data_IF_989480136394
#
_entry.id   IF_989480136394
#
_cell.length_a   1.000
_cell.length_b   1.000
_cell.length_c   1.000
_cell.angle_alpha   90.00
_cell.angle_beta   90.00
_cell.angle_gamma   90.00
#
_symmetry.space_group_name_H-M   'P 1'
#
loop_
_entity.id
_entity.type
_entity.pdbx_description
1 polymer ?
#
# COMPACT_ATOMS: atom_id res chain seq x y z
N UNK A 1 4.13 5.68 13.33
CA UNK A 1 4.76 6.01 12.53
C UNK A 1 4.16 6.14 10.95
N UNK A 2 4.49 7.20 10.43
CA UNK A 2 4.06 7.72 9.38
C UNK A 2 5.39 8.15 7.74
N UNK A 3 4.72 8.09 6.66
CA UNK A 3 6.08 8.23 5.54
C UNK A 3 5.39 7.39 4.44
N UNK A 4 6.22 8.09 3.45
CA UNK A 4 5.79 7.44 1.91
C UNK A 4 6.16 5.68 1.96
N UNK A 5 5.45 5.10 0.88
CA UNK A 5 5.38 3.94 0.97
C UNK A 5 6.62 3.56 0.33
N UNK A 6 7.31 2.08 1.23
CA UNK A 6 8.44 1.84 0.71
C UNK A 6 9.64 2.07 1.80
N UNK A 7 9.24 3.03 2.42
CA UNK A 7 10.31 3.62 3.38
C UNK A 7 10.41 3.17 4.69
N UNK A 8 9.89 1.83 4.96
CA UNK A 8 10.47 0.66 5.60
C UNK A 8 9.71 0.73 6.67
N UNK A 9 8.62 1.71 7.00
CA UNK A 9 7.48 1.65 8.23
C UNK A 9 7.34 0.28 8.81
N UNK A 10 6.74 -0.80 7.84
CA UNK A 10 6.73 -2.32 8.37
C UNK A 10 7.58 -2.88 8.86
N UNK A 11 8.73 -2.41 8.16
CA UNK A 11 9.98 -3.50 8.42
C UNK A 11 10.60 -3.14 10.22
N UNK A 12 10.25 -1.45 10.26
CA UNK A 12 10.82 -0.90 11.82
C UNK A 12 9.53 -1.68 12.65
N UNK A 13 8.45 -1.19 12.50
CA UNK A 13 7.27 -1.93 13.16
C UNK A 13 7.39 -3.86 13.27
N UNK A 14 8.04 -4.41 12.54
CA UNK A 14 8.11 -5.39 12.77
C UNK A 14 9.58 -5.74 13.75
N UNK A 15 10.59 -5.31 13.58
CA UNK A 15 11.44 -5.43 14.35
C UNK A 15 11.39 -4.70 15.55
N UNK A 16 10.68 -3.85 15.72
CA UNK A 16 10.67 -3.67 17.42
C UNK A 16 9.82 -4.59 18.18
N UNK A 17 8.40 -5.38 17.38
CA UNK A 17 8.17 -6.22 17.38
C UNK A 17 8.49 -7.13 18.40
N UNK A 18 9.57 -7.71 17.62
CA UNK A 18 10.42 -9.00 17.34
C UNK A 18 11.38 -8.51 18.81
N UNK A 19 11.97 -7.30 18.90
CA UNK A 19 12.85 -7.38 19.99
C UNK A 19 11.89 -7.32 21.28
N UNK A 20 10.89 -6.96 21.94
CA UNK A 20 9.79 -7.05 22.71
C UNK A 20 9.44 -8.54 23.26
N UNK A 21 9.30 -9.15 22.24
CA UNK A 21 9.17 -10.88 22.26
C UNK A 21 10.20 -11.27 22.74
N UNK A 22 11.44 -10.86 22.35
CA UNK A 22 12.77 -11.24 22.79
C UNK A 22 12.72 -10.79 24.32
N UNK A 23 12.15 -9.85 24.84
CA UNK A 23 12.35 -9.23 25.88
C UNK A 23 11.39 -10.00 26.93
N UNK A 24 10.43 -10.87 26.60
CA UNK A 24 9.49 -11.53 27.28
C UNK A 24 8.25 -10.65 26.79
N UNK A 25 7.75 -9.83 26.04
CA UNK A 25 6.33 -9.24 25.98
C UNK A 25 5.53 -9.76 25.11
N UNK A 26 4.49 -9.79 25.37
CA UNK A 26 3.40 -10.20 24.27
C UNK A 26 3.07 -8.95 23.36
N UNK A 27 2.72 -9.28 21.90
CA UNK A 27 3.15 -8.36 20.71
C UNK A 27 1.95 -9.17 19.82
N UNK A 28 1.26 -8.92 19.46
CA UNK A 28 0.47 -8.93 18.22
C UNK A 28 0.84 -8.33 16.83
N UNK A 29 1.17 -8.69 15.99
CA UNK A 29 1.48 -8.03 14.60
C UNK A 29 0.55 -8.30 13.40
N UNK A 30 -0.51 -7.42 13.18
CA UNK A 30 -1.74 -7.46 12.21
C UNK A 30 -1.45 -6.59 11.66
N UNK A 31 -1.70 -6.59 10.56
CA UNK A 31 -2.41 -5.72 9.16
C UNK A 31 -4.07 -5.05 9.95
N UNK A 32 -4.31 -3.49 9.47
CA UNK A 32 -5.44 -3.00 10.69
C UNK A 32 -6.74 -3.79 9.53
N UNK A 33 -6.91 -3.73 8.32
CA UNK A 33 -7.73 -4.49 7.70
C UNK A 33 -8.06 -5.36 7.85
N UNK A 34 -7.13 -6.49 8.15
CA UNK A 34 -7.13 -7.91 8.49
C UNK A 34 -8.41 -8.26 9.88
N UNK A 35 -7.53 -7.61 10.89
CA UNK A 35 -8.34 -6.84 12.09
C UNK A 35 -9.38 -6.26 12.07
N UNK A 36 -9.65 -5.46 11.23
CA UNK A 36 -11.03 -4.99 11.17
C UNK A 36 -12.31 -5.63 10.49
N UNK A 37 -11.76 -6.35 9.90
CA UNK A 37 -12.66 -7.18 9.35
C UNK A 37 -13.55 -8.22 10.62
N UNK A 38 -12.27 -9.00 11.16
CA UNK A 38 -12.65 -9.97 12.47
C UNK A 38 -13.48 -8.93 13.72
N UNK A 39 -13.11 -7.72 14.10
CA UNK A 39 -14.06 -6.93 14.52
C UNK A 39 -15.48 -6.53 13.91
N UNK A 40 -15.58 -6.49 12.99
CA UNK A 40 -16.83 -6.65 12.40
C UNK A 40 -17.89 -7.73 12.21
N UNK A 41 -17.14 -9.06 11.84
CA UNK A 41 -17.22 -10.35 12.29
C UNK A 41 -18.23 -10.69 13.71
N UNK A 42 -17.52 -10.15 14.78
CA UNK A 42 -17.47 -10.12 16.10
C UNK A 42 -18.59 -9.16 16.36
N UNK A 43 -18.80 -8.15 15.92
CA UNK A 43 -19.71 -6.51 15.84
C UNK A 43 -21.16 -7.41 15.72
N UNK A 44 -20.90 -8.52 13.83
CA UNK A 44 -22.12 -8.75 13.60
C UNK A 44 -22.70 -10.05 14.93
N UNK A 45 -22.15 -10.42 15.49
CA UNK A 45 -22.22 -11.91 16.10
C UNK A 45 -22.48 -11.58 17.64
N UNK A 46 -22.68 -10.28 18.02
CA UNK A 46 -23.05 -9.25 19.01
C UNK A 46 -21.61 -9.84 20.34
N UNK A 47 -20.23 -9.95 19.91
CA UNK A 47 -19.03 -10.48 20.77
C UNK A 47 -18.00 -9.80 20.24
N UNK A 48 -18.53 -8.38 20.18
CA UNK A 48 -17.62 -7.52 20.05
C UNK A 48 -16.25 -7.12 21.01
N UNK A 49 -16.91 -6.62 22.47
CA UNK A 49 -16.50 -6.48 23.45
C UNK A 49 -15.58 -7.77 24.30
N UNK A 50 -15.99 -8.81 23.89
CA UNK A 50 -15.07 -9.95 24.02
C UNK A 50 -14.17 -10.22 23.31
N UNK A 51 -14.31 -9.62 22.03
CA UNK A 51 -12.99 -10.08 20.68
C UNK A 51 -11.97 -8.70 21.11
N UNK A 52 -12.38 -7.76 21.65
CA UNK A 52 -11.35 -6.68 22.01
C UNK A 52 -10.70 -6.51 22.95
N UNK A 53 -11.40 -7.21 24.52
CA UNK A 53 -11.20 -7.79 25.74
C UNK A 53 -9.75 -9.10 25.38
N UNK A 54 -10.14 -10.06 24.39
CA UNK A 54 -9.50 -10.90 24.04
C UNK A 54 -7.88 -10.11 23.37
N UNK A 55 -7.75 -9.47 23.11
CA UNK A 55 -6.78 -8.47 22.28
C UNK A 55 -5.98 -7.68 23.80
N UNK A 56 -6.24 -7.67 24.82
CA UNK A 56 -5.71 -7.27 25.79
C UNK A 56 -4.68 -7.75 26.33
N UNK A 57 -4.70 -9.17 26.16
CA UNK A 57 -3.67 -9.80 26.62
C UNK A 57 -2.71 -9.66 26.00
N UNK A 58 -2.43 -8.74 25.14
CA UNK A 58 -1.04 -8.37 24.35
C UNK A 58 -0.73 -6.70 24.51
N UNK A 59 0.57 -6.32 25.31
CA UNK A 59 1.07 -5.50 25.81
C UNK A 59 1.29 -4.98 24.51
N UNK A 60 1.55 -4.82 23.41
CA UNK A 60 1.47 -4.20 22.17
C UNK A 60 1.04 -4.96 21.10
N UNK A 61 0.25 -3.82 20.51
CA UNK A 61 -0.69 -4.21 19.23
C UNK A 61 -0.49 -3.39 18.26
N UNK A 62 0.69 -3.87 16.80
CA UNK A 62 0.85 -3.24 15.76
C UNK A 62 -0.28 -3.35 14.94
N UNK A 63 -0.92 -2.06 14.45
CA UNK A 63 -1.34 -1.81 13.47
C UNK A 63 -0.95 -1.10 12.03
N UNK A 64 -0.45 -2.21 10.90
CA UNK A 64 0.05 -1.93 10.03
C UNK A 64 -0.22 -1.77 8.44
N UNK A 65 -0.46 -0.34 8.14
CA UNK A 65 -0.89 0.00 7.24
C UNK A 65 -2.34 0.28 7.28
N UNK A 66 -2.74 1.38 8.38
CA UNK A 66 -4.25 2.29 9.08
C UNK A 66 -4.28 2.83 7.44
N UNK A 67 -4.10 3.43 6.97
CA UNK A 67 -4.34 4.59 5.67
C UNK A 67 -4.32 4.24 4.23
N UNK A 68 -4.39 2.66 3.98
CA UNK A 68 -4.18 2.14 3.03
C UNK A 68 -5.32 2.54 1.78
N UNK A 69 -7.10 1.94 2.46
CA UNK A 69 -7.85 2.40 1.95
C UNK A 69 -8.76 3.17 2.77
N UNK A 70 -9.81 4.33 2.06
CA UNK A 70 -10.69 4.73 2.51
C UNK A 70 -11.84 3.86 3.16
N UNK A 71 -12.34 3.66 4.12
CA UNK A 71 -12.67 2.77 5.50
C UNK A 71 -14.41 3.19 5.29
N UNK A 72 -15.09 2.40 5.13
CA UNK A 72 -16.43 2.23 5.66
C UNK A 72 -16.82 2.88 6.76
N UNK A 73 -18.47 3.67 7.40
CA UNK A 73 -18.22 4.26 8.69
C UNK A 73 -18.70 2.99 9.50
N UNK A 74 -18.66 1.82 9.69
CA UNK A 74 -19.20 0.51 10.29
C UNK A 74 -17.62 0.12 10.71
N UNK A 75 -16.42 -0.02 9.49
CA UNK A 75 -15.27 -0.30 9.60
C UNK A 75 -14.49 0.71 10.52
N UNK A 76 -14.68 1.78 10.53
CA UNK A 76 -13.89 3.24 10.85
C UNK A 76 -14.69 2.97 12.69
N UNK A 77 -16.00 2.51 12.64
CA UNK A 77 -16.31 2.87 14.80
C UNK A 77 -16.15 1.37 15.15
N UNK A 78 -15.55 0.37 14.49
CA UNK A 78 -15.01 -1.02 15.64
C UNK A 78 -13.43 -0.59 15.64
N UNK A 79 -12.72 -0.07 14.27
CA UNK A 79 -11.87 0.29 14.89
C UNK A 79 -11.74 1.63 15.86
N UNK A 80 -12.57 2.67 16.17
CA UNK A 80 -11.98 3.50 17.01
C UNK A 80 -12.76 2.83 18.11
N UNK A 81 -13.82 2.04 18.54
CA UNK A 81 -14.01 1.27 19.56
C UNK A 81 -12.91 0.81 20.07
N UNK A 82 -11.74 -0.15 19.10
CA UNK A 82 -10.27 -0.75 19.96
C UNK A 82 -9.55 0.06 20.46
N UNK A 83 -9.44 1.61 19.67
CA UNK A 83 -8.68 2.32 19.85
C UNK A 83 -8.92 2.57 21.55
N UNK A 84 -10.37 3.39 21.47
CA UNK A 84 -10.68 3.92 22.85
C UNK A 84 -10.21 2.80 24.01
N UNK A 85 -11.16 1.85 23.59
CA UNK A 85 -10.63 0.55 24.67
C UNK A 85 -9.40 0.46 25.08
N UNK A 86 -8.04 0.79 24.06
CA UNK A 86 -6.44 0.91 24.48
C UNK A 86 -6.39 2.06 24.69
N UNK A 87 -6.48 2.84 24.79
CA UNK A 87 -5.84 4.05 25.09
C UNK A 87 -6.00 3.90 26.80
N UNK A 88 -4.78 4.60 27.30
CA UNK A 88 -4.04 4.66 28.55
C UNK A 88 -3.87 3.29 29.28
N UNK A 89 -4.40 2.22 28.77
CA UNK A 89 -4.94 0.65 29.10
C UNK A 89 -3.35 0.20 28.66
N UNK A 90 -3.19 0.11 27.02
CA UNK A 90 -2.50 -1.19 26.44
C UNK A 90 -1.37 -0.05 25.42
N UNK A 91 -0.35 -0.36 24.84
CA UNK A 91 0.55 0.25 23.90
C UNK A 91 -0.15 -0.18 22.59
N UNK A 92 -0.04 0.63 21.53
CA UNK A 92 -0.20 0.68 20.13
C UNK A 92 0.55 1.33 19.53
N UNK A 93 1.09 0.44 17.82
CA UNK A 93 1.64 0.95 16.83
C UNK A 93 0.86 1.14 15.86
N UNK A 94 1.00 2.08 15.41
CA UNK A 94 0.34 2.39 14.13
C UNK A 94 1.28 2.73 12.94
N UNK A 95 1.44 2.02 12.23
CA UNK A 95 1.95 2.60 10.44
C UNK A 95 1.02 3.03 9.80
N UNK A 96 1.01 3.67 8.99
CA UNK A 96 0.32 5.17 7.69
C UNK A 96 1.49 5.68 6.66
N UNK A 97 0.77 5.41 5.71
CA UNK A 97 1.57 6.21 4.43
C UNK A 97 1.38 7.18 4.58
N UNK A 98 0.06 8.02 5.24
CA UNK A 98 0.10 9.41 5.02
C UNK A 98 -0.19 10.26 7.02
N UNK A 99 0.44 11.43 6.65
CA UNK A 99 0.72 12.11 8.11
C UNK A 99 -0.96 12.62 8.76
N UNK A 100 -1.09 12.38 10.04
CA UNK A 100 -2.26 12.57 10.47
C UNK A 100 -3.58 13.82 10.08
N UNK A 101 -2.91 15.00 9.84
CA UNK A 101 -3.78 15.94 8.97
C UNK A 101 -4.99 15.13 7.48
N UNK A 102 -4.00 14.03 7.05
CA UNK A 102 -5.59 13.82 6.29
C UNK A 102 -6.03 12.15 6.51
N UNK A 103 -5.88 12.43 7.66
CA UNK A 103 -6.53 10.72 8.11
C UNK A 103 -8.24 11.03 8.53
N UNK A 104 -8.50 12.53 7.79
CA UNK A 104 -10.26 12.58 7.36
C UNK A 104 -10.47 11.76 6.17
N UNK A 105 -9.44 11.69 5.78
CA UNK A 105 -10.16 10.88 4.12
C UNK A 105 -10.41 9.10 5.16
N UNK A 106 -9.92 8.42 6.15
CA UNK A 106 -9.47 7.13 6.78
C UNK A 106 -11.10 6.94 7.15
N UNK A 107 -11.30 8.15 8.05
CA UNK A 107 -12.56 7.88 9.40
C UNK A 107 -13.40 9.30 8.04
N UNK A 108 -15.38 8.42 8.15
CA UNK A 108 -16.24 9.61 7.23
C UNK A 108 -16.32 10.35 8.55
N UNK A 109 -16.69 10.44 9.59
CA UNK A 109 -17.53 11.19 10.61
C UNK A 109 -16.04 12.22 10.64
N UNK A 110 -15.97 13.35 10.40
CA UNK A 110 -14.46 14.42 11.56
C UNK A 110 -14.75 14.52 13.14
N UNK A 111 -16.24 13.90 13.76
CA UNK A 111 -15.99 13.97 15.06
C UNK A 111 -15.16 12.98 15.61
N UNK A 112 -15.00 11.87 14.86
CA UNK A 112 -14.58 10.77 15.40
C UNK A 112 -13.54 10.50 14.53
N UNK A 113 -13.25 11.64 13.48
CA UNK A 113 -11.36 11.47 13.56
C UNK A 113 -10.70 12.42 14.12
N UNK A 114 -11.75 12.87 14.71
CA UNK A 114 -11.03 14.58 15.97
C UNK A 114 -10.17 13.30 17.07
N UNK A 115 -11.43 12.48 17.66
CA UNK A 115 -11.60 12.03 19.09
C UNK A 115 -10.56 10.81 18.79
N UNK A 116 -10.19 9.85 17.60
CA UNK A 116 -9.25 9.01 17.13
C UNK A 116 -8.13 9.67 17.01
N UNK A 117 -7.65 10.71 16.58
CA UNK A 117 -6.76 11.71 16.36
C UNK A 117 -6.14 11.85 17.61
N UNK A 118 -6.79 12.31 18.34
CA UNK A 118 -6.59 12.83 19.79
C UNK A 118 -6.02 11.71 21.17
N UNK A 119 -6.94 11.00 20.62
CA UNK A 119 -6.63 9.70 21.46
C UNK A 119 -5.12 9.24 21.84
N UNK A 120 -4.77 9.23 20.20
CA UNK A 120 -3.62 8.31 19.44
C UNK A 120 -2.36 9.15 19.30
N UNK A 121 -2.63 10.55 19.84
CA UNK A 121 -1.48 11.43 20.01
C UNK A 121 -1.13 12.24 20.60
N UNK A 122 -2.19 11.99 22.04
CA UNK A 122 -2.28 12.49 23.19
C UNK A 122 -0.69 11.98 24.24
N UNK A 123 -0.63 10.76 23.73
CA UNK A 123 0.75 10.29 24.81
C UNK A 123 1.74 9.24 23.87
N UNK A 124 1.77 9.97 22.45
CA UNK A 124 2.27 8.98 21.29
C UNK A 124 3.62 9.66 20.97
N UNK A 125 4.71 8.92 20.95
CA UNK A 125 6.06 9.13 19.91
C UNK A 125 6.20 8.98 18.43
N UNK A 126 6.14 9.86 17.98
CA UNK A 126 5.73 10.58 16.67
C UNK A 126 6.93 9.99 15.41
N UNK A 127 7.01 8.82 14.58
CA UNK A 127 8.24 8.71 14.04
C UNK A 127 7.86 9.41 12.52
N UNK A 128 8.27 10.13 11.78
CA UNK A 128 8.17 10.44 10.27
C UNK A 128 9.34 9.61 9.82
N UNK A 129 9.25 9.35 8.86
CA UNK A 129 10.02 8.51 7.72
C UNK A 129 9.97 9.25 7.18
N UNK A 130 11.15 10.42 6.39
CA UNK A 130 11.40 11.19 5.26
C UNK A 130 12.15 10.29 4.32
N UNK A 131 12.18 9.09 4.38
CA UNK A 131 13.35 8.36 2.97
C UNK A 131 12.78 7.97 2.06
N UNK A 132 13.69 7.96 0.70
CA UNK A 132 13.40 6.96 -0.12
C UNK A 132 12.99 5.95 -0.40
N UNK A 133 11.55 5.47 -1.50
CA UNK A 133 11.39 4.31 -1.24
C UNK A 133 12.35 3.04 -1.93
N UNK A 134 13.04 2.56 -0.40
CA UNK A 134 13.97 0.89 -0.76
C UNK A 134 13.36 0.28 -2.03
N UNK A 135 12.19 -0.17 -2.38
CA UNK A 135 11.34 -1.32 -2.75
C UNK A 135 12.11 -0.49 -4.65
N UNK A 136 11.27 0.88 -4.77
CA UNK A 136 11.86 1.45 -5.82
C UNK A 136 12.98 1.43 -6.21
N UNK A 137 13.74 2.12 -5.22
CA UNK A 137 15.66 2.18 -5.51
C UNK A 137 15.68 0.63 -5.83
N UNK A 138 15.93 -0.56 -5.47
CA UNK A 138 15.81 -1.83 -5.68
C UNK A 138 15.32 -2.39 -6.68
N UNK A 139 14.46 -1.66 -6.83
CA UNK A 139 14.16 -2.17 -8.78
C UNK A 139 14.67 -1.42 -10.01
N UNK A 140 15.36 -0.20 -9.88
CA UNK A 140 15.79 0.37 -10.61
C UNK A 140 17.08 -0.37 -10.61
N UNK A 141 17.65 -0.87 -9.71
CA UNK A 141 19.34 -1.58 -9.13
C UNK A 141 19.36 -2.74 -10.38
N UNK A 142 18.28 -3.36 -9.99
CA UNK A 142 17.70 -4.68 -10.69
C UNK A 142 17.89 -4.80 -11.95
N UNK A 143 17.02 -3.49 -12.67
CA UNK A 143 16.56 -2.80 -13.91
C UNK A 143 18.39 -2.70 -14.67
N UNK A 144 18.76 -1.60 -13.79
CA UNK A 144 20.59 -1.77 -14.24
C UNK A 144 20.81 -2.54 -13.68
N UNK A 145 21.09 -4.35 -13.64
CA UNK A 145 21.95 -5.35 -13.47
C UNK A 145 21.58 -5.72 -14.62
N UNK A 146 20.19 -6.12 -14.93
CA UNK A 146 19.77 -6.88 -16.41
C UNK A 146 20.04 -6.39 -17.67
N UNK A 147 20.60 -5.42 -17.99
CA UNK A 147 20.26 -4.67 -18.93
C UNK A 147 21.85 -4.60 -19.47
N UNK A 148 22.23 -6.15 -20.43
CA UNK A 148 23.16 -6.27 -21.61
C UNK A 148 22.14 -4.97 -22.56
N UNK A 149 22.83 -4.02 -23.34
CA UNK A 149 21.43 -3.22 -24.31
C UNK A 149 21.31 -4.28 -25.45
N UNK A 150 20.25 -4.47 -25.51
CA UNK A 150 19.70 -5.72 -26.70
C UNK A 150 20.36 -4.51 -28.03
N UNK A 151 21.61 -5.59 -28.13
CA UNK A 151 22.25 -5.31 -29.62
C UNK A 151 21.11 -5.41 -30.68
N UNK A 152 20.73 -4.79 -31.33
CA UNK A 152 19.57 -3.96 -32.21
C UNK A 152 20.31 -4.96 -33.44
N UNK A 153 18.96 -6.34 -33.94
CA UNK A 153 19.80 -7.26 -34.38
C UNK A 153 19.24 -6.51 -35.86
N UNK A 154 20.26 -6.14 -36.84
CA UNK A 154 20.40 -5.48 -38.09
C UNK A 154 20.15 -6.59 -38.99
N UNK A 155 18.90 -6.64 -39.44
CA UNK A 155 18.44 -7.63 -40.22
C UNK A 155 19.29 -7.26 -41.73
N UNK A 156 20.50 -8.36 -42.33
CA UNK A 156 20.95 -8.20 -43.17
C UNK A 156 20.26 -8.55 -44.36
N UNK A 157 19.75 -7.68 -45.13
CA UNK A 157 19.03 -7.81 -46.14
C UNK A 157 20.18 -8.56 -47.44
N UNK A 158 20.20 -9.52 -47.66
CA UNK A 158 20.77 -10.05 -48.62
C UNK A 158 20.17 -9.31 -50.15
N UNK A 159 20.73 -8.24 -50.41
CA UNK A 159 20.27 -8.13 -52.22
C UNK A 159 21.11 -9.17 -52.92
N UNK A 160 20.49 -9.64 -53.62
CA UNK A 160 20.80 -10.49 -54.39
C UNK A 160 19.58 -11.34 -55.38
N UNK A 161 18.76 -10.87 -56.32
CA UNK A 161 18.98 -10.89 -57.82
C UNK A 161 18.04 -10.48 -58.29
N UNK A 162 18.89 -10.05 -59.30
CA UNK A 162 17.90 -9.34 -60.74
C UNK A 162 17.44 -10.36 -61.43
N UNK A 163 15.80 -10.35 -62.02
CA UNK A 163 15.33 -11.09 -63.25
C UNK A 163 15.24 -10.00 -64.11
N UNK A 164 15.04 -10.80 -65.60
CA UNK A 164 14.95 -9.63 -66.52
C UNK A 164 13.83 -8.87 -67.31
N UNK A 165 13.94 -8.13 -67.67
CA UNK A 165 13.15 -7.11 -69.08
C UNK A 165 11.64 -8.14 -69.60
N UNK A 166 10.78 -7.66 -69.48
CA UNK A 166 9.99 -8.12 -70.70
C UNK A 166 8.90 -6.45 -70.70
N UNK A 167 9.46 -6.53 -71.47
CA UNK A 167 8.47 -5.11 -72.43
C UNK A 167 7.38 -5.41 -72.92
N UNK A 168 6.78 -4.21 -73.24
CA UNK A 168 5.45 -3.95 -74.33
C UNK A 168 4.04 -3.86 -73.50
N UNK A 169 3.11 -3.21 -73.82
CA UNK A 169 2.72 -2.83 -74.73
C UNK A 169 1.61 -1.64 -74.44
N UNK A 170 1.47 -0.56 -74.25
CA UNK A 170 0.11 0.24 -74.98
C UNK A 170 -0.88 0.09 -74.38
N UNK A 171 -2.14 0.73 -73.81
CA UNK A 171 -2.78 1.57 -74.45
C UNK A 171 -3.90 2.30 -73.95
N UNK A 172 -4.14 3.44 -74.17
CA UNK A 172 -5.16 5.10 -73.95
C UNK A 172 -6.28 4.70 -73.56
N UNK A 173 -6.70 5.62 -73.54
CA UNK A 173 -8.26 6.16 -73.48
C UNK A 173 -9.31 6.06 -72.22
N UNK A 174 -9.54 6.83 -71.58
CA UNK A 174 -9.98 8.37 -71.94
C UNK A 174 -11.46 8.84 -70.86
N UNK A 175 -11.88 9.50 -70.37
CA UNK A 175 -12.60 10.61 -70.01
C UNK A 175 -14.02 9.80 -69.32
N UNK A 176 -14.31 10.45 -68.46
CA UNK A 176 -15.13 11.82 -68.36
C UNK A 176 -15.85 11.61 -66.99
N UNK A 177 -15.75 13.19 -66.49
CA UNK A 177 -16.61 13.84 -65.22
C UNK A 177 -18.09 13.27 -65.82
N UNK A 178 -19.21 14.48 -65.53
CA UNK A 178 -19.07 14.51 -63.77
C UNK A 178 -21.01 13.97 -63.44
N UNK A 179 -21.33 13.99 -62.25
CA UNK A 179 -22.38 14.48 -61.83
C UNK A 179 -21.86 14.19 -60.31
#
# INVERSE_FOLDING_TARGET
MFGPPGGGKSHLAAAIGLALVENGWRVLYTRTTDLVQRLQVARRELTLEAAIDKLDKYHLLILDDLAYVTKDQAETSVLFELISARYEQRSVLITANQPFGEWGRIFPDPAMTLAAVDRLVHHATIFELNVDSYRRRTALEQKRGRGRPATRATIKTTSGTTPPDHQTEQEACHSDDPD
#
